data_IF_477696977360
#
_entry.id   IF_477696977360
#
_cell.length_a   1.000
_cell.length_b   1.000
_cell.length_c   1.000
_cell.angle_alpha   90.00
_cell.angle_beta   90.00
_cell.angle_gamma   90.00
#
_symmetry.space_group_name_H-M   'P 1'
#
loop_
_entity.id
_entity.type
_entity.pdbx_description
1 polymer ?
#
# COMPACT_ATOMS: atom_id res chain seq x y z
N UNK A 1 3.07 7.00 -1.02
CA UNK A 1 2.48 5.79 -2.15
C UNK A 1 2.04 5.01 -0.54
N UNK A 2 0.99 4.24 -0.03
CA UNK A 2 0.43 3.92 0.70
C UNK A 2 0.11 2.74 0.39
N UNK A 3 0.96 1.24 1.02
CA UNK A 3 0.32 0.06 0.92
C UNK A 3 -0.28 -0.53 1.85
N UNK A 4 -1.60 -1.34 1.52
CA UNK A 4 -2.60 -2.08 2.32
C UNK A 4 -2.67 -3.40 1.94
N UNK A 5 -3.06 -4.06 3.24
CA UNK A 5 -3.58 -5.69 3.18
C UNK A 5 -5.33 -6.01 3.30
N UNK A 6 -5.47 -6.92 3.52
CA UNK A 6 -6.95 -7.23 4.09
C UNK A 6 -6.63 -8.33 5.29
N UNK A 7 -7.24 -8.74 6.15
CA UNK A 7 -6.73 -9.21 7.66
C UNK A 7 -6.37 -10.48 7.63
N UNK A 8 -6.10 -10.88 6.31
CA UNK A 8 -5.55 -12.34 6.32
C UNK A 8 -4.08 -12.52 6.48
N UNK A 9 -3.82 -13.29 7.98
CA UNK A 9 -2.19 -13.62 7.88
C UNK A 9 -2.10 -12.50 9.31
N UNK A 10 -0.66 -12.64 9.82
CA UNK A 10 -0.12 -12.13 10.89
C UNK A 10 -0.38 -10.67 10.57
N UNK A 11 -0.12 -9.84 11.55
CA UNK A 11 -0.04 -8.38 11.75
C UNK A 11 1.47 -7.59 11.07
N UNK A 12 2.00 -8.36 11.66
CA UNK A 12 3.42 -7.90 11.45
C UNK A 12 3.83 -8.42 10.07
N UNK A 13 3.49 -9.64 9.28
CA UNK A 13 3.69 -10.05 7.96
C UNK A 13 3.00 -9.26 7.12
N UNK A 14 1.32 -8.70 7.13
CA UNK A 14 1.02 -8.15 6.68
C UNK A 14 1.41 -6.20 6.69
N UNK A 15 2.31 -6.21 7.67
CA UNK A 15 2.59 -4.61 7.56
C UNK A 15 4.31 -4.59 7.10
N UNK A 16 4.99 -5.80 6.81
CA UNK A 16 5.85 -6.14 6.14
C UNK A 16 5.58 -6.20 4.34
N UNK A 17 4.81 -6.70 3.91
CA UNK A 17 3.65 -7.07 2.50
C UNK A 17 3.75 -5.97 2.56
N UNK A 18 2.18 -5.00 2.79
CA UNK A 18 2.54 -3.68 2.48
C UNK A 18 3.10 -3.13 1.77
N UNK A 19 4.47 -3.10 2.92
CA UNK A 19 5.33 -1.70 2.58
C UNK A 19 6.32 -2.53 1.26
N UNK A 20 6.52 -3.56 0.80
CA UNK A 20 7.15 -4.05 0.42
C UNK A 20 6.21 -3.85 -1.22
N UNK A 21 5.22 -3.94 -1.07
CA UNK A 21 4.42 -3.54 -2.30
C UNK A 21 4.18 -1.71 -2.67
N UNK A 22 4.38 -1.22 -1.64
CA UNK A 22 4.25 0.57 -1.73
C UNK A 22 5.90 0.39 -2.86
N UNK A 23 6.89 -0.33 -2.23
CA UNK A 23 8.24 0.18 -2.41
C UNK A 23 7.89 -0.87 -4.27
N UNK A 24 7.63 -1.74 -4.41
CA UNK A 24 7.31 -1.62 -5.90
C UNK A 24 6.50 -0.76 -6.65
N UNK A 25 5.83 -0.71 -6.31
CA UNK A 25 4.68 0.49 -6.67
C UNK A 25 5.72 1.78 -7.08
N UNK A 26 6.59 1.88 -6.42
CA UNK A 26 7.52 3.72 -6.19
C UNK A 26 7.88 3.11 -7.25
N UNK A 27 8.93 1.95 -8.14
CA UNK A 27 9.89 1.56 -8.45
C UNK A 27 9.30 2.46 -10.68
N UNK A 28 7.96 2.50 -10.57
CA UNK A 28 7.25 2.60 -11.69
C UNK A 28 7.86 4.16 -12.00
N UNK A 29 7.09 5.45 -11.04
CA UNK A 29 7.48 6.46 -10.94
C UNK A 29 9.01 6.67 -11.22
N UNK A 30 9.48 6.57 -10.73
CA UNK A 30 11.46 6.43 -10.59
C UNK A 30 11.82 6.18 -12.19
N UNK A 31 11.28 5.07 -12.74
CA UNK A 31 11.66 4.64 -14.01
C UNK A 31 11.38 5.56 -14.82
N UNK A 32 10.22 6.03 -15.07
CA UNK A 32 10.01 7.66 -15.63
C UNK A 32 10.42 8.69 -15.42
N UNK A 33 11.11 9.06 -14.06
CA UNK A 33 12.21 10.06 -14.17
C UNK A 33 11.49 10.92 -12.99
N UNK A 34 10.52 10.61 -12.42
CA UNK A 34 10.44 11.58 -11.00
C UNK A 34 11.65 10.82 -9.78
N UNK A 35 12.31 12.08 -9.18
CA UNK A 35 13.04 11.96 -8.36
C UNK A 35 12.60 11.12 -6.88
N UNK A 36 14.07 9.93 -6.74
CA UNK A 36 13.14 8.86 -5.38
C UNK A 36 12.65 9.82 -4.22
N UNK A 37 13.97 10.96 -4.00
CA UNK A 37 13.66 11.89 -2.54
C UNK A 37 12.00 12.60 -2.61
N UNK A 38 11.56 12.52 -4.12
CA UNK A 38 10.18 13.45 -4.16
C UNK A 38 8.89 11.99 -3.83
N UNK A 39 9.14 10.74 -3.14
CA UNK A 39 8.43 9.58 -3.13
C UNK A 39 8.42 8.91 -1.58
N UNK A 40 7.46 9.22 -0.82
CA UNK A 40 7.61 8.68 0.33
C UNK A 40 6.91 7.33 0.17
N UNK A 41 7.10 6.01 0.60
CA UNK A 41 6.50 4.94 0.90
C UNK A 41 6.62 4.51 2.14
N UNK A 42 4.31 4.27 2.54
CA UNK A 42 4.64 3.67 3.80
C UNK A 42 3.95 2.44 4.04
N UNK A 43 3.96 1.41 4.84
CA UNK A 43 3.27 0.00 4.85
C UNK A 43 2.20 0.44 5.59
N UNK A 44 0.90 0.06 6.13
CA UNK A 44 0.17 0.31 6.83
C UNK A 44 -0.55 -1.47 7.23
N UNK A 45 -0.26 -2.32 6.40
CA UNK A 45 -0.98 -3.39 6.74
C UNK A 45 -2.43 -3.39 6.81
N UNK A 46 -3.01 -4.34 7.33
CA UNK A 46 -4.15 -4.08 7.83
C UNK A 46 -5.20 -3.44 8.87
N UNK A 47 -4.10 -2.04 8.96
CA UNK A 47 -4.59 -1.22 9.90
C UNK A 47 -5.49 -0.09 9.69
N UNK A 48 -5.93 0.17 8.08
CA UNK A 48 -6.50 0.97 7.85
C UNK A 48 -7.25 0.09 6.52
N UNK A 49 -8.54 -0.35 6.53
CA UNK A 49 -9.78 -0.94 5.44
C UNK A 49 -10.17 0.30 5.21
N UNK A 50 -10.48 -0.35 3.69
CA UNK A 50 -12.13 0.83 3.14
C UNK A 50 -13.21 0.06 3.37
N UNK A 51 -12.58 -1.51 3.38
CA UNK A 51 -13.94 -2.44 3.30
C UNK A 51 -14.20 -3.11 4.47
N UNK A 52 -14.99 -3.70 5.00
CA UNK A 52 -14.88 -5.19 5.95
C UNK A 52 -14.26 -6.17 5.42
N UNK A 53 -13.42 -6.87 6.71
CA UNK A 53 -12.93 -8.47 6.07
C UNK A 53 -13.66 -9.41 5.79
N UNK A 54 -14.99 -9.32 6.52
CA UNK A 54 -15.74 -11.29 6.61
C UNK A 54 -16.42 -11.17 5.41
N UNK A 55 -16.18 -10.50 3.96
CA UNK A 55 -16.32 -10.91 2.52
C UNK A 55 -15.41 -10.83 2.04
N UNK A 56 -15.23 -11.65 0.97
CA UNK A 56 -13.87 -11.64 -0.30
C UNK A 56 -13.99 -10.82 -0.88
N UNK A 57 -15.22 -9.80 -1.44
CA UNK A 57 -14.79 -8.77 -1.56
C UNK A 57 -14.69 -7.81 -0.99
N UNK A 58 -14.92 -7.47 0.18
CA UNK A 58 -14.29 -6.49 1.27
C UNK A 58 -13.00 -6.73 1.22
N UNK A 59 -12.30 -7.99 1.60
CA UNK A 59 -11.06 -8.18 1.06
C UNK A 59 -10.42 -7.80 0.11
N UNK A 60 -10.87 -7.84 -1.01
CA UNK A 60 -10.49 -7.50 -1.90
C UNK A 60 -10.17 -5.68 -2.23
N UNK A 61 -11.11 -4.94 -1.52
CA UNK A 61 -10.68 -4.13 -1.80
C UNK A 61 -9.93 -3.29 -1.16
N UNK A 62 -9.50 -3.80 0.44
CA UNK A 62 -8.53 -3.75 1.41
C UNK A 62 -7.23 -4.03 0.51
N UNK A 63 -6.84 -5.29 -0.12
CA UNK A 63 -5.55 -5.22 -0.72
C UNK A 63 -5.60 -4.27 -2.11
N UNK A 64 -5.08 -3.46 -1.33
CA UNK A 64 -4.39 -1.93 -2.21
C UNK A 64 -3.16 -0.88 -2.07
N UNK A 65 -2.86 -0.63 -3.33
CA UNK A 65 -1.70 0.50 -3.05
C UNK A 65 -2.43 2.06 -3.53
N UNK A 66 -2.30 3.18 -2.72
CA UNK A 66 -2.89 4.03 -2.83
C UNK A 66 -1.59 4.90 -3.19
N UNK A 67 -1.97 6.16 -4.39
CA UNK A 67 -0.89 7.23 -4.46
C UNK A 67 -1.36 8.67 -4.23
N UNK A 68 -0.82 8.83 -3.55
CA UNK A 68 -1.29 10.47 -3.24
C UNK A 68 -0.07 11.85 -3.89
N UNK A 69 -0.40 12.31 -4.54
CA UNK A 69 0.04 13.54 -5.28
C UNK A 69 -0.17 14.68 -4.67
N UNK A 70 0.87 15.60 -3.76
CA UNK A 70 0.78 16.78 -3.39
C UNK A 70 1.35 18.20 -3.92
N UNK A 71 0.79 18.65 -4.69
CA UNK A 71 1.19 20.00 -5.43
C UNK A 71 1.74 20.76 -4.48
N UNK A 72 3.07 21.63 -5.41
CA UNK A 72 3.87 22.35 -4.39
C UNK A 72 3.54 23.80 -4.73
#
# INVERSE_FOLDING_TARGET
IEGHTDSTGPEEYNLSLSQRRAEAVKQLPVSKGVYSDRITTIGYGESRPKAGNDTPYGRQLNRRVEIYVEPR
#
